data_IF_583748370446
#
_entry.id   IF_583748370446
#
_cell.length_a   1.000
_cell.length_b   1.000
_cell.length_c   1.000
_cell.angle_alpha   90.00
_cell.angle_beta   90.00
_cell.angle_gamma   90.00
#
_symmetry.space_group_name_H-M   'P 1'
#
loop_
_entity.id
_entity.type
_entity.pdbx_description
1 polymer ?
#
# COMPACT_ATOMS: atom_id res chain seq x y z
N UNK A 1 4.39 -5.57 -16.51
CA UNK A 1 3.34 -6.02 -15.21
C UNK A 1 3.86 -7.33 -15.21
N UNK A 2 4.23 -8.66 -16.09
CA UNK A 2 4.58 -9.77 -15.91
C UNK A 2 5.32 -10.37 -15.12
N UNK A 3 6.47 -9.50 -15.97
CA UNK A 3 7.66 -9.42 -15.03
C UNK A 3 8.22 -9.43 -13.58
N UNK A 4 7.44 -8.24 -12.82
CA UNK A 4 7.28 -7.79 -11.60
C UNK A 4 5.97 -8.66 -11.05
N UNK A 5 5.14 -9.52 -11.74
CA UNK A 5 4.11 -10.18 -11.09
C UNK A 5 5.23 -11.74 -10.91
N UNK A 6 5.94 -12.24 -11.91
CA UNK A 6 6.59 -13.19 -11.57
C UNK A 6 7.89 -13.10 -10.44
N UNK A 7 8.41 -11.61 -10.35
CA UNK A 7 9.19 -11.84 -9.11
C UNK A 7 8.46 -12.14 -7.91
N UNK A 8 7.05 -11.44 -7.98
CA UNK A 8 5.95 -11.67 -7.01
C UNK A 8 5.94 -13.00 -6.36
N UNK A 9 5.67 -13.69 -7.37
CA UNK A 9 5.28 -15.60 -7.08
C UNK A 9 6.61 -16.24 -6.80
N UNK A 10 7.98 -15.71 -7.33
CA UNK A 10 8.96 -16.26 -7.12
C UNK A 10 9.54 -16.35 -5.50
N UNK A 11 9.51 -14.71 -4.92
CA UNK A 11 9.55 -14.52 -3.28
C UNK A 11 8.26 -14.50 -2.63
N UNK A 12 7.42 -14.25 -2.92
CA UNK A 12 6.55 -13.96 -2.24
C UNK A 12 4.89 -15.11 -2.92
N UNK A 13 4.82 -15.70 -3.07
CA UNK A 13 3.73 -16.71 -3.74
C UNK A 13 2.01 -16.70 -3.06
N UNK A 14 2.29 -16.53 -1.30
CA UNK A 14 1.01 -16.15 -0.80
C UNK A 14 0.54 -14.77 -1.29
N UNK A 15 1.30 -14.00 -1.45
CA UNK A 15 1.18 -12.64 -2.09
C UNK A 15 0.58 -12.28 -3.77
N UNK A 16 1.22 -13.22 -4.33
CA UNK A 16 0.71 -13.53 -5.53
C UNK A 16 -0.60 -14.29 -5.98
N UNK A 17 -0.34 -15.05 -5.12
CA UNK A 17 -2.14 -15.54 -5.49
C UNK A 17 -3.17 -15.13 -4.32
N UNK A 18 -3.16 -14.19 -3.49
CA UNK A 18 -4.10 -13.10 -2.88
C UNK A 18 -4.16 -12.08 -4.29
N UNK A 19 -3.20 -11.51 -4.60
CA UNK A 19 -3.22 -10.58 -6.13
C UNK A 19 -4.30 -11.14 -7.05
N UNK A 20 -3.78 -12.33 -7.76
CA UNK A 20 -4.40 -13.13 -8.68
C UNK A 20 -6.17 -13.11 -8.09
N UNK A 21 -5.75 -13.52 -7.12
CA UNK A 21 -7.59 -13.60 -6.15
C UNK A 21 -8.95 -12.52 -6.15
N UNK A 22 -8.12 -11.53 -6.40
CA UNK A 22 -8.57 -10.25 -6.22
C UNK A 22 -8.39 -9.32 -7.42
N UNK A 23 -7.58 -9.60 -7.97
CA UNK A 23 -7.22 -8.68 -9.65
C UNK A 23 -7.69 -8.84 -10.96
N UNK A 24 -8.73 -8.95 -11.47
CA UNK A 24 -9.08 -9.16 -12.86
C UNK A 24 -8.38 -8.44 -13.81
N UNK A 25 -8.32 -7.37 -14.18
CA UNK A 25 -7.42 -6.66 -14.78
C UNK A 25 -6.46 -5.57 -14.38
N UNK A 26 -5.34 -5.06 -14.90
CA UNK A 26 -4.55 -4.27 -14.53
C UNK A 26 -4.79 -3.30 -16.34
N UNK A 27 -4.95 -2.15 -16.18
CA UNK A 27 -4.56 -1.31 -17.10
C UNK A 27 -3.57 -0.36 -17.09
N UNK A 28 -2.75 -0.38 -18.53
CA UNK A 28 -1.70 0.32 -18.49
C UNK A 28 -1.66 1.39 -19.44
N UNK A 29 -1.79 2.28 -19.24
CA UNK A 29 -1.77 3.74 -19.36
C UNK A 29 -0.54 4.49 -19.89
N UNK A 30 -0.36 5.61 -21.17
CA UNK A 30 0.37 6.59 -21.07
C UNK A 30 0.52 7.84 -20.11
N UNK A 31 1.14 8.56 -19.03
CA UNK A 31 -0.01 9.38 -18.62
C UNK A 31 1.83 10.29 -18.10
N UNK A 32 1.78 11.15 -17.99
CA UNK A 32 2.83 12.25 -17.34
C UNK A 32 2.64 12.38 -15.61
N UNK A 33 1.15 12.30 -15.05
CA UNK A 33 0.38 12.96 -14.34
C UNK A 33 -0.26 11.55 -13.10
N UNK A 34 -0.34 10.51 -13.45
CA UNK A 34 -1.47 9.60 -12.92
C UNK A 34 -0.16 8.03 -12.96
N UNK A 35 0.43 7.84 -11.91
CA UNK A 35 1.65 6.83 -11.63
C UNK A 35 0.73 5.11 -11.37
N UNK A 36 -0.52 5.26 -10.64
CA UNK A 36 -1.44 4.20 -10.73
C UNK A 36 -2.59 4.81 -9.85
N UNK A 37 -3.68 3.77 -10.26
CA UNK A 37 -4.96 4.35 -9.42
C UNK A 37 -6.04 3.34 -9.14
N UNK A 38 -6.72 3.24 -7.99
CA UNK A 38 -7.23 2.05 -8.01
C UNK A 38 -9.10 2.88 -7.50
N UNK A 39 -9.93 2.08 -7.50
CA UNK A 39 -11.62 3.15 -7.39
C UNK A 39 -12.50 1.96 -6.67
N UNK A 40 -13.18 2.49 -6.17
CA UNK A 40 -14.44 1.65 -4.84
C UNK A 40 -15.68 0.85 -5.97
N UNK A 41 -15.49 1.78 -7.34
CA UNK A 41 -16.88 1.40 -8.35
C UNK A 41 -16.22 0.62 -9.29
N UNK A 42 -14.79 -0.23 -9.15
CA UNK A 42 -13.90 -0.28 -10.31
C UNK A 42 -13.27 -1.85 -9.55
N UNK A 43 -13.58 -2.49 -8.47
CA UNK A 43 -13.80 -3.72 -8.15
C UNK A 43 -12.54 -4.71 -8.55
N UNK A 44 -11.47 -5.24 -8.30
CA UNK A 44 -10.59 -5.97 -9.20
C UNK A 44 -9.82 -5.49 -10.10
N UNK A 45 -10.10 -4.27 -10.63
CA UNK A 45 -9.07 -3.36 -11.58
C UNK A 45 -8.40 -2.40 -10.72
N UNK A 46 -7.52 -1.93 -11.02
CA UNK A 46 -6.62 -0.83 -11.41
C UNK A 46 -5.63 -0.40 -12.70
N UNK A 47 -5.25 0.52 -12.03
CA UNK A 47 -4.74 1.17 -13.65
C UNK A 47 -3.08 1.88 -13.16
N UNK A 48 -2.24 1.79 -14.16
CA UNK A 48 -0.88 2.06 -13.64
C UNK A 48 -0.01 2.47 -15.18
N UNK A 49 0.47 3.96 -14.81
CA UNK A 49 1.49 4.24 -16.16
C UNK A 49 2.33 2.99 -16.45
N UNK A 50 2.69 3.41 -17.47
CA UNK A 50 3.10 2.51 -18.50
C UNK A 50 5.31 2.80 -17.90
N UNK A 51 6.14 1.87 -18.18
CA UNK A 51 6.66 1.53 -17.11
C UNK A 51 7.93 1.70 -18.38
N UNK A 52 9.24 2.41 -17.72
CA UNK A 52 10.40 2.94 -18.73
C UNK A 52 11.51 2.30 -17.86
N UNK A 53 12.12 0.88 -18.73
CA UNK A 53 13.14 -0.04 -17.89
C UNK A 53 14.36 1.60 -17.70
N UNK A 54 14.64 2.41 -18.91
CA UNK A 54 16.08 3.33 -19.04
C UNK A 54 15.85 4.13 -18.21
N UNK A 55 14.63 4.67 -17.10
CA UNK A 55 14.45 6.05 -16.61
C UNK A 55 13.88 4.92 -15.01
N UNK A 56 13.58 4.03 -14.64
CA UNK A 56 13.43 3.26 -13.37
C UNK A 56 13.58 1.67 -13.81
N UNK A 57 13.58 1.56 -11.76
CA UNK A 57 13.92 0.54 -11.58
C UNK A 57 12.59 -0.70 -11.36
N UNK A 58 12.51 -1.74 -12.02
CA UNK A 58 10.99 -2.51 -11.80
C UNK A 58 9.96 -2.70 -10.23
N UNK A 59 11.36 -2.26 -9.00
CA UNK A 59 10.89 -2.32 -8.16
C UNK A 59 9.49 -0.84 -8.03
N UNK A 60 9.42 -0.28 -8.50
CA UNK A 60 8.35 0.95 -9.02
C UNK A 60 7.19 0.27 -9.53
N UNK A 61 7.46 -0.70 -10.34
CA UNK A 61 5.93 -1.55 -10.89
C UNK A 61 5.79 -2.11 -9.25
N UNK A 62 6.62 -2.73 -8.72
CA UNK A 62 6.16 -3.89 -7.44
C UNK A 62 5.38 -2.50 -6.29
N UNK A 63 6.01 -1.83 -6.46
CA UNK A 63 5.05 -0.83 -5.46
C UNK A 63 3.51 -0.52 -5.94
N UNK A 64 3.91 0.03 -7.37
CA UNK A 64 2.85 0.02 -8.05
C UNK A 64 1.20 -1.47 -7.80
N UNK A 65 1.80 -2.18 -7.99
CA UNK A 65 0.40 -3.23 -8.41
C UNK A 65 0.32 -3.64 -6.63
N UNK A 66 1.61 -3.83 -5.46
CA UNK A 66 1.12 -4.17 -4.01
C UNK A 66 0.08 -3.40 -3.91
N UNK A 67 0.19 -2.19 -3.95
CA UNK A 67 -0.54 -0.83 -3.57
C UNK A 67 -1.66 -0.87 -3.99
N UNK A 68 -2.06 -0.71 -5.22
CA UNK A 68 -3.09 -0.94 -5.93
C UNK A 68 -4.20 -2.02 -5.48
N UNK A 69 -3.41 -3.18 -5.21
CA UNK A 69 -3.98 -4.30 -5.09
C UNK A 69 -4.47 -4.36 -3.13
N UNK A 70 -3.50 -3.66 -2.81
CA UNK A 70 -3.92 -3.59 -1.52
C UNK A 70 -5.50 -2.75 -1.09
N UNK A 71 -5.21 -1.74 -1.82
CA UNK A 71 -6.62 -0.97 -1.93
C UNK A 71 -7.77 -1.84 -2.21
N UNK A 72 -7.58 -2.66 -3.76
CA UNK A 72 -8.52 -3.51 -4.18
C UNK A 72 -8.82 -4.51 -2.65
N UNK A 73 -8.15 -4.73 -2.04
CA UNK A 73 -8.31 -6.26 -1.03
C UNK A 73 -9.08 -5.22 -0.17
N UNK A 74 -8.60 -4.07 0.29
CA UNK A 74 -9.40 -3.55 1.57
C UNK A 74 -10.83 -3.09 1.34
N UNK A 75 -10.99 -2.33 0.54
CA UNK A 75 -12.46 -2.77 -0.57
C UNK A 75 -13.43 -3.03 -0.58
N UNK A 76 -12.47 -4.63 -0.63
CA UNK A 76 -13.91 -5.76 -0.50
C UNK A 76 -13.94 -5.78 1.00
N UNK A 77 -13.11 -5.82 1.91
CA UNK A 77 -13.11 -6.00 3.33
C UNK A 77 -14.23 -5.29 4.07
N UNK A 78 -13.87 -3.79 3.31
CA UNK A 78 -14.65 -2.40 4.37
C UNK A 78 -16.46 -2.78 3.64
N UNK A 79 -17.02 -3.63 2.68
CA UNK A 79 -18.18 -4.10 1.77
C UNK A 79 -19.07 -4.90 2.74
N UNK A 80 -17.92 -5.74 3.52
CA UNK A 80 -18.38 -6.96 4.26
C UNK A 80 -18.32 -6.10 5.38
N UNK A 81 -17.45 -6.16 6.24
CA UNK A 81 -17.19 -5.44 7.62
C UNK A 81 -16.95 -4.13 7.70
N UNK A 82 -17.40 -2.95 8.33
CA UNK A 82 -17.24 -1.62 8.57
C UNK A 82 -15.63 -1.10 9.76
N UNK A 83 -15.14 -0.92 8.95
CA UNK A 83 -13.82 -0.70 9.81
C UNK A 83 -13.55 0.49 10.43
N UNK A 84 -14.95 1.52 10.40
CA UNK A 84 -14.42 2.75 11.33
C UNK A 84 -16.29 3.21 11.70
N UNK A 85 -16.29 3.56 12.97
CA UNK A 85 -17.69 3.88 13.13
C UNK A 85 -18.55 5.10 12.74
N UNK A 86 -17.54 5.88 12.25
CA UNK A 86 -18.08 7.25 11.47
C UNK A 86 -16.36 7.36 10.90
N UNK A 87 -16.44 8.98 9.27
CA UNK A 87 -15.52 8.93 8.70
C UNK A 87 -15.92 10.76 8.74
N UNK A 88 -16.41 11.10 10.21
CA UNK A 88 -16.49 12.44 10.57
C UNK A 88 -15.18 13.14 10.76
N UNK A 89 -14.46 14.75 9.84
CA UNK A 89 -13.75 15.63 10.26
C UNK A 89 -12.27 14.57 9.58
N UNK A 90 -11.37 15.87 9.64
CA UNK A 90 -10.08 15.66 9.13
C UNK A 90 -8.99 15.60 10.15
N UNK A 91 -7.61 15.03 9.59
CA UNK A 91 -7.17 14.60 10.78
C UNK A 91 -5.50 14.60 9.93
N UNK A 92 -4.70 14.74 10.62
CA UNK A 92 -3.56 15.39 9.87
C UNK A 92 -1.93 14.17 10.15
N UNK A 93 -1.41 13.85 8.97
CA UNK A 93 -0.16 12.81 8.98
C UNK A 93 0.91 13.67 8.33
N UNK A 94 1.78 14.05 9.15
CA UNK A 94 3.11 14.68 8.95
C UNK A 94 3.77 14.12 7.39
N UNK A 95 3.86 13.15 6.90
CA UNK A 95 3.95 13.07 5.22
C UNK A 95 3.32 13.28 4.19
N UNK A 96 1.69 14.23 4.58
CA UNK A 96 0.77 14.97 3.51
C UNK A 96 0.76 16.42 4.09
N UNK A 97 0.72 17.32 2.92
CA UNK A 97 0.50 18.82 2.76
C UNK A 97 -1.46 18.80 3.91
N UNK A 98 -2.31 18.07 3.01
CA UNK A 98 -3.27 17.97 3.52
C UNK A 98 -3.39 17.05 4.56
N UNK A 99 -4.67 17.81 5.45
CA UNK A 99 -5.71 16.63 6.07
C UNK A 99 -6.69 15.75 5.36
N UNK A 100 -6.52 14.48 6.29
CA UNK A 100 -7.70 13.59 5.36
C UNK A 100 -8.45 13.21 6.68
N UNK A 101 -9.88 12.47 5.83
CA UNK A 101 -10.57 11.93 7.00
C UNK A 101 -9.91 10.64 7.38
N UNK A 102 -10.93 9.79 7.99
CA UNK A 102 -10.35 9.03 9.09
C UNK A 102 -9.86 7.90 7.99
N UNK A 103 -11.18 7.54 6.67
CA UNK A 103 -11.17 6.78 6.00
C UNK A 103 -9.56 6.34 5.01
N UNK A 104 -9.34 7.48 4.74
CA UNK A 104 -8.22 7.94 4.20
C UNK A 104 -6.88 7.62 4.56
N UNK A 105 -7.00 8.04 6.08
CA UNK A 105 -5.59 7.22 6.92
C UNK A 105 -5.86 5.47 6.96
N UNK A 106 -6.96 5.40 7.34
CA UNK A 106 -7.24 3.82 7.25
C UNK A 106 -6.97 3.09 5.96
N UNK A 107 -6.80 3.53 5.11
CA UNK A 107 -6.11 3.16 4.09
C UNK A 107 -5.32 2.97 3.51
N UNK A 108 -4.46 4.61 4.00
CA UNK A 108 -2.38 4.58 3.88
C UNK A 108 -2.42 3.78 4.65
N UNK A 109 -2.72 3.49 5.99
CA UNK A 109 -1.58 2.78 7.08
C UNK A 109 -1.85 1.03 6.36
N UNK A 110 -3.11 0.57 5.98
CA UNK A 110 -2.94 -0.61 5.62
C UNK A 110 -1.95 -0.79 4.26
N UNK A 111 -2.37 -0.09 2.80
CA UNK A 111 -1.40 0.12 1.84
C UNK A 111 0.03 0.08 2.45
N UNK A 112 0.35 0.92 3.33
CA UNK A 112 1.77 0.62 3.77
C UNK A 112 2.52 -0.36 3.98
N UNK A 113 1.29 -1.34 5.26
CA UNK A 113 1.91 -2.02 5.79
C UNK A 113 1.90 -3.38 4.72
N UNK A 114 1.29 -3.59 3.51
CA UNK A 114 1.10 -4.29 2.17
C UNK A 114 3.03 -4.16 1.85
N UNK A 115 2.72 -2.67 1.65
CA UNK A 115 4.45 -1.95 0.56
C UNK A 115 5.20 -2.52 1.11
N UNK A 116 5.41 -2.26 2.73
CA UNK A 116 6.78 -2.25 3.58
C UNK A 116 6.72 -4.42 3.81
N UNK A 117 5.59 -4.82 3.67
CA UNK A 117 6.29 -6.39 3.51
C UNK A 117 6.70 -7.29 2.54
N UNK A 118 6.03 -6.43 0.95
CA UNK A 118 6.47 -7.02 0.36
C UNK A 118 7.88 -6.30 -0.56
N UNK A 119 8.35 -5.01 0.11
CA UNK A 119 9.74 -4.99 -0.11
C UNK A 119 10.85 -5.20 0.52
N UNK A 120 10.23 -5.39 1.87
CA UNK A 120 11.28 -6.69 3.29
C UNK A 120 11.54 -7.89 2.64
N UNK A 121 10.65 -8.22 2.31
CA UNK A 121 10.53 -9.73 2.00
C UNK A 121 11.17 -10.24 0.58
N UNK A 122 11.49 -8.75 -0.63
CA UNK A 122 12.39 -8.67 -1.44
C UNK A 122 13.70 -8.64 -1.01
N UNK A 123 14.11 -7.95 -0.17
CA UNK A 123 14.99 -6.95 0.08
C UNK A 123 15.79 -8.51 1.42
N UNK A 124 15.25 -9.23 1.98
CA UNK A 124 16.01 -10.36 2.65
C UNK A 124 16.20 -11.53 1.84
N UNK A 125 15.35 -11.64 0.65
CA UNK A 125 15.88 -12.51 -0.12
C UNK A 125 17.11 -12.01 -1.10
N UNK A 126 17.47 -11.12 -0.86
CA UNK A 126 18.63 -10.23 -1.87
C UNK A 126 18.06 -10.12 -3.39
N UNK A 127 16.84 -10.24 -3.71
CA UNK A 127 16.28 -10.17 -5.29
C UNK A 127 16.40 -8.44 -5.87
N UNK A 128 16.25 -7.61 -4.49
CA UNK A 128 16.16 -5.80 -4.21
C UNK A 128 17.97 -5.96 -3.91
N UNK A 129 18.02 -4.42 -3.62
CA UNK A 129 19.04 -3.64 -2.94
C UNK A 129 17.96 -2.40 -2.65
N UNK A 130 18.39 -1.66 -1.05
CA UNK A 130 17.80 -0.80 -0.58
C UNK A 130 17.85 0.81 -1.72
N UNK A 131 19.12 0.80 -2.74
CA UNK A 131 19.34 1.81 -3.46
C UNK A 131 18.40 1.52 -4.90
N UNK A 132 17.66 0.35 -5.25
CA UNK A 132 16.71 0.19 -5.83
C UNK A 132 15.38 0.71 -5.94
N UNK A 133 14.77 0.98 -4.43
CA UNK A 133 14.16 1.55 -4.20
C UNK A 133 13.67 3.05 -4.35
N UNK A 134 12.82 3.36 -5.23
CA UNK A 134 12.28 4.95 -5.25
C UNK A 134 11.02 5.22 -5.07
N UNK A 135 10.54 5.51 -4.20
CA UNK A 135 9.20 5.38 -3.50
C UNK A 135 8.90 7.29 -4.01
N UNK A 136 7.37 6.99 -4.92
CA UNK A 136 7.06 8.48 -4.91
C UNK A 136 5.85 8.86 -4.65
N UNK A 137 5.08 7.73 -3.76
CA UNK A 137 3.64 8.07 -3.12
C UNK A 137 4.35 8.96 -1.29
N UNK A 138 5.10 10.48 -1.37
CA UNK A 138 5.01 11.15 -0.94
C UNK A 138 5.25 12.70 -1.35
N UNK A 139 3.61 12.97 -0.82
CA UNK A 139 3.30 14.01 -1.45
C UNK A 139 3.88 15.33 -0.41
N UNK A 140 4.40 15.38 0.52
CA UNK A 140 5.52 16.27 1.20
C UNK A 140 7.29 16.51 1.07
N UNK A 141 7.62 15.55 -0.14
CA UNK A 141 8.95 15.72 -0.70
C UNK A 141 9.84 14.62 0.45
N UNK A 142 8.94 14.72 1.88
CA UNK A 142 10.18 14.68 3.25
C UNK A 142 10.74 12.60 3.06
N UNK A 143 12.03 12.79 3.61
CA UNK A 143 12.87 11.84 3.77
C UNK A 143 12.43 10.36 4.75
N UNK A 144 11.19 10.44 4.92
CA UNK A 144 10.65 9.80 6.19
C UNK A 144 10.75 8.50 5.66
N UNK A 145 11.15 7.26 6.27
CA UNK A 145 10.97 6.06 5.94
C UNK A 145 9.43 5.32 6.49
N UNK A 146 9.03 4.26 5.63
CA UNK A 146 7.65 3.96 5.10
C UNK A 146 7.36 3.21 6.15
N UNK A 147 8.11 2.99 7.38
CA UNK A 147 7.88 2.51 8.62
C UNK A 147 7.43 3.64 9.78
N UNK A 148 8.08 4.63 9.66
CA UNK A 148 7.76 5.72 10.69
C UNK A 148 6.20 6.31 10.15
N UNK A 149 6.22 6.55 8.24
CA UNK A 149 4.68 6.72 8.14
C UNK A 149 3.75 6.11 8.35
N UNK A 150 3.93 4.47 8.43
CA UNK A 150 3.03 3.61 8.83
C UNK A 150 2.52 3.81 10.61
N UNK A 151 3.58 4.05 10.99
CA UNK A 151 3.02 4.42 12.85
C UNK A 151 2.63 6.00 12.78
N UNK A 152 3.51 6.85 12.51
CA UNK A 152 2.58 7.80 12.18
C UNK A 152 0.66 7.99 11.92
N UNK A 153 0.39 7.04 11.02
CA UNK A 153 -1.18 6.33 10.60
C UNK A 153 -1.82 5.81 11.07
N UNK A 154 -1.45 4.67 12.31
CA UNK A 154 -1.54 4.23 13.31
C UNK A 154 -1.98 5.39 14.82
N UNK A 155 -0.99 5.99 14.70
CA UNK A 155 -1.08 7.02 15.91
C UNK A 155 -2.47 7.51 15.81
N UNK A 156 -3.08 7.93 14.67
CA UNK A 156 -3.70 8.80 14.04
C UNK A 156 -5.00 8.13 14.88
N UNK A 157 -4.87 6.39 14.09
CA UNK A 157 -6.12 6.08 14.11
C UNK A 157 -6.62 5.66 15.43
N UNK A 158 -5.54 4.91 16.40
CA UNK A 158 -5.87 4.68 17.84
C UNK A 158 -6.38 6.35 18.30
N UNK A 159 -6.23 7.03 18.50
CA UNK A 159 -6.42 8.34 19.06
C UNK A 159 -7.77 8.75 18.57
N UNK A 160 -8.11 8.57 17.17
CA UNK A 160 -9.62 8.74 17.25
C UNK A 160 -10.68 7.72 17.79
N UNK A 161 -10.06 6.69 18.16
CA UNK A 161 -11.17 6.31 18.65
C UNK A 161 -12.65 5.76 18.10
N UNK A 162 -12.37 5.21 17.08
CA UNK A 162 -13.46 5.23 15.92
C UNK A 162 -13.54 4.43 15.12
N UNK A 163 -12.47 3.26 15.63
CA UNK A 163 -12.39 1.88 14.87
C UNK A 163 -13.60 1.09 15.36
N UNK A 164 -13.92 0.33 14.66
CA UNK A 164 -14.87 -1.07 15.09
C UNK A 164 -13.86 -2.12 15.75
N UNK A 165 -14.70 -3.23 16.34
CA UNK A 165 -14.07 -4.42 16.56
C UNK A 165 -12.66 -5.00 15.57
N UNK A 166 -13.56 -5.03 14.51
CA UNK A 166 -12.90 -5.58 13.65
C UNK A 166 -11.79 -5.01 12.98
N UNK A 167 -11.94 -3.52 12.75
CA UNK A 167 -11.01 -2.79 12.44
C UNK A 167 -10.00 -2.32 13.06
N UNK A 168 -10.27 -2.27 14.38
CA UNK A 168 -9.01 -3.13 15.58
C UNK A 168 -8.07 -4.04 15.28
N UNK A 169 -8.92 -5.45 15.50
CA UNK A 169 -7.88 -6.29 14.93
C UNK A 169 -7.67 -6.00 13.24
N UNK A 170 -7.72 -5.48 12.47
CA UNK A 170 -7.51 -5.92 10.91
C UNK A 170 -5.86 -4.50 11.34
N UNK A 171 -6.37 -3.79 11.77
CA UNK A 171 -5.20 -2.84 12.69
C UNK A 171 -4.09 -3.34 12.97
N UNK A 172 -4.23 -4.21 13.94
CA UNK A 172 -3.48 -4.78 14.96
C UNK A 172 -2.72 -5.93 14.05
N UNK A 173 -3.06 -6.66 13.11
CA UNK A 173 -2.69 -7.41 12.46
C UNK A 173 -1.70 -6.90 11.19
N UNK A 174 -1.93 -5.71 11.00
CA UNK A 174 -1.55 -4.99 9.86
C UNK A 174 0.05 -4.50 10.63
N UNK A 175 -0.08 -4.06 11.96
CA UNK A 175 1.18 -3.64 12.96
C UNK A 175 2.02 -4.81 13.51
N UNK A 176 1.59 -5.95 13.32
CA UNK A 176 2.23 -7.03 13.62
C UNK A 176 3.46 -7.36 12.61
N UNK A 177 2.43 -7.24 11.06
CA UNK A 177 3.10 -7.66 9.98
C UNK A 177 4.33 -6.63 9.49
N UNK A 178 4.19 -5.36 10.35
CA UNK A 178 4.91 -4.40 10.07
C UNK A 178 6.10 -4.36 11.27
N UNK A 179 6.21 -4.93 11.95
CA UNK A 179 6.99 -5.19 13.14
C UNK A 179 7.83 -6.15 12.75
N UNK A 180 7.15 -7.67 12.24
CA UNK A 180 7.80 -8.40 11.57
C UNK A 180 8.84 -8.59 10.89
N UNK A 181 8.54 -7.34 10.31
CA UNK A 181 9.90 -7.12 8.98
C UNK A 181 10.85 -6.19 9.81
N UNK A 182 12.01 -6.44 9.33
CA UNK A 182 13.33 -6.12 9.50
C UNK A 182 14.11 -4.59 8.86
N UNK A 183 13.70 -4.94 7.90
CA UNK A 183 14.42 -3.71 6.72
C UNK A 183 13.62 -2.35 7.19
N UNK A 184 15.11 -1.39 7.12
CA UNK A 184 14.65 -0.05 7.37
C UNK A 184 14.37 0.96 6.76
N UNK A 185 12.74 0.57 5.69
CA UNK A 185 12.61 0.83 4.43
C UNK A 185 11.83 2.21 4.56
#
# INVERSE_FOLDING_TARGET
CDYTLNKINENIPELYNEINSIIDRVIVIESNGVNAGSYLNALGTFIIREFHSEQEHWTRMLEHIVHESAHNLLYHIWYQEPLITDDDGLYYTPFRLDNRPLSGIYHAMFVLARTIFAFDQHLQNGVIRQTDIKSHYNEANNSTPFKEKFFQTVSVIESSKKTTQFGQKLLSDCVQLVDDCESTI
#
